data_IF_594273904136
#
_entry.id   IF_594273904136
#
_cell.length_a   1.000
_cell.length_b   1.000
_cell.length_c   1.000
_cell.angle_alpha   90.00
_cell.angle_beta   90.00
_cell.angle_gamma   90.00
#
_symmetry.space_group_name_H-M   'P 1'
#
loop_
_entity.id
_entity.type
_entity.pdbx_description
1 polymer ?
#
# COMPACT_ATOMS: atom_id res chain seq x y z
N UNK A 1 -36.02 48.25 -6.96
CA UNK A 1 -36.10 47.69 -8.61
C UNK A 1 -35.24 46.55 -8.68
N UNK A 2 -35.64 45.46 -8.73
CA UNK A 2 -34.80 44.16 -9.21
C UNK A 2 -34.36 43.99 -10.89
N UNK A 3 -32.99 44.60 -10.71
CA UNK A 3 -32.67 44.37 -12.57
C UNK A 3 -32.73 43.27 -13.02
N UNK A 4 -33.27 43.15 -14.56
CA UNK A 4 -33.17 41.81 -15.27
C UNK A 4 -31.68 41.35 -15.15
N UNK A 5 -30.85 41.63 -14.40
CA UNK A 5 -29.35 41.32 -14.34
C UNK A 5 -29.25 39.85 -13.24
N UNK A 6 -30.00 40.53 -12.06
CA UNK A 6 -30.21 40.59 -10.50
C UNK A 6 -31.51 38.81 -11.48
N UNK A 7 -32.42 39.14 -11.98
CA UNK A 7 -32.98 37.98 -12.10
C UNK A 7 -32.35 36.75 -12.75
N UNK A 8 -31.18 37.13 -13.52
CA UNK A 8 -30.55 35.63 -14.23
C UNK A 8 -30.02 35.39 -13.51
N UNK A 9 -29.27 35.48 -12.39
CA UNK A 9 -28.09 35.43 -11.71
C UNK A 9 -28.30 34.45 -10.70
N UNK A 10 -30.27 34.92 -10.13
CA UNK A 10 -30.54 34.02 -9.12
C UNK A 10 -31.27 32.47 -10.41
N UNK A 11 -32.03 32.91 -11.48
CA UNK A 11 -32.41 31.82 -12.02
C UNK A 11 -31.64 30.81 -12.22
N UNK A 12 -30.55 30.42 -12.82
CA UNK A 12 -29.14 29.77 -13.18
C UNK A 12 -29.06 28.58 -11.58
N UNK A 13 -28.54 29.00 -10.45
CA UNK A 13 -28.74 27.82 -9.34
C UNK A 13 -29.95 27.39 -9.03
N UNK A 14 -31.14 27.90 -9.36
CA UNK A 14 -32.40 27.34 -9.10
C UNK A 14 -32.70 26.30 -10.45
N UNK A 15 -32.49 26.12 -10.93
CA UNK A 15 -32.91 25.50 -12.44
C UNK A 15 -31.86 24.09 -12.02
N UNK A 16 -30.58 24.78 -11.75
CA UNK A 16 -29.58 23.48 -11.44
C UNK A 16 -30.19 22.54 -10.40
N UNK A 17 -30.63 23.33 -8.95
CA UNK A 17 -30.96 22.56 -8.32
C UNK A 17 -32.59 22.36 -8.75
N UNK A 18 -33.17 22.53 -9.16
CA UNK A 18 -34.40 21.65 -9.59
C UNK A 18 -33.94 20.30 -10.32
N UNK A 19 -32.90 20.37 -11.81
CA UNK A 19 -32.45 19.19 -12.09
C UNK A 19 -31.76 18.40 -11.67
N UNK A 20 -30.94 19.04 -10.69
CA UNK A 20 -30.07 18.74 -9.61
C UNK A 20 -31.50 17.16 -8.63
N UNK A 21 -32.62 17.77 -8.00
CA UNK A 21 -33.17 17.07 -7.46
C UNK A 21 -34.16 16.20 -8.54
N UNK A 22 -34.46 16.15 -9.91
CA UNK A 22 -35.33 15.56 -10.41
C UNK A 22 -34.35 14.04 -11.14
N UNK A 23 -32.69 14.73 -11.14
CA UNK A 23 -31.92 13.66 -11.21
C UNK A 23 -31.98 12.52 -10.02
N UNK A 24 -32.21 12.99 -9.16
CA UNK A 24 -31.65 11.94 -7.85
C UNK A 24 -33.01 11.25 -7.63
N UNK A 25 -34.18 11.93 -7.97
CA UNK A 25 -35.53 11.08 -8.26
C UNK A 25 -35.82 9.78 -8.82
N UNK A 26 -35.42 10.31 -10.22
CA UNK A 26 -35.55 9.58 -11.30
C UNK A 26 -34.56 8.73 -11.13
N UNK A 27 -33.52 8.46 -10.69
CA UNK A 27 -32.13 7.71 -10.47
C UNK A 27 -31.96 7.57 -8.84
N UNK A 28 -32.84 7.73 -7.76
CA UNK A 28 -33.01 6.87 -6.76
C UNK A 28 -33.38 5.69 -6.81
N UNK A 29 -34.17 5.12 -7.39
CA UNK A 29 -34.47 3.28 -7.55
C UNK A 29 -33.17 2.59 -8.33
N UNK A 30 -32.17 3.12 -9.19
CA UNK A 30 -31.33 2.26 -9.70
C UNK A 30 -29.85 2.91 -8.77
N UNK A 31 -29.71 3.88 -8.13
CA UNK A 31 -28.32 4.46 -7.23
C UNK A 31 -28.80 3.16 -5.80
N UNK A 32 -30.23 3.59 -5.24
CA UNK A 32 -30.21 2.68 -4.31
C UNK A 32 -30.41 0.82 -4.28
N UNK A 33 -30.78 0.30 -5.57
CA UNK A 33 -30.22 -1.15 -6.01
C UNK A 33 -28.67 -1.20 -6.41
N UNK A 34 -28.12 -0.07 -7.38
CA UNK A 34 -26.12 -0.22 -7.19
C UNK A 34 -25.71 0.08 -5.59
N UNK A 35 -26.34 0.20 -4.50
CA UNK A 35 -25.83 0.57 -3.37
C UNK A 35 -26.03 -0.67 -2.80
N UNK A 36 -27.35 -1.49 -2.82
CA UNK A 36 -27.71 -3.09 -2.49
C UNK A 36 -27.08 -3.99 -3.26
N UNK A 37 -26.83 -3.40 -4.45
CA UNK A 37 -25.96 -4.72 -5.03
C UNK A 37 -24.26 -4.37 -4.64
N UNK A 38 -23.87 -3.05 -4.22
CA UNK A 38 -22.38 -3.08 -3.78
C UNK A 38 -22.15 -3.42 -2.34
N UNK A 39 -23.34 -3.11 -1.53
CA UNK A 39 -23.33 -4.05 -0.06
C UNK A 39 -23.80 -5.75 0.30
N UNK A 40 -24.27 -6.20 -1.08
CA UNK A 40 -24.94 -7.80 -1.18
C UNK A 40 -23.09 -8.26 -1.99
N UNK A 41 -22.38 -7.42 -3.04
CA UNK A 41 -21.52 -7.80 -3.46
C UNK A 41 -20.54 -8.37 -2.50
N UNK A 42 -20.29 -9.44 -1.77
CA UNK A 42 -18.98 -9.93 -1.19
C UNK A 42 -17.79 -9.87 -2.49
N UNK A 43 -17.05 -8.98 -1.62
CA UNK A 43 -15.82 -9.15 -2.38
C UNK A 43 -15.45 -10.41 -2.33
N UNK A 44 -15.27 -11.02 -3.46
CA UNK A 44 -14.38 -12.47 -3.23
C UNK A 44 -13.13 -12.43 -2.71
N UNK A 45 -13.28 -13.02 -1.47
CA UNK A 45 -11.97 -12.80 -0.54
C UNK A 45 -12.65 -12.71 1.10
N UNK A 46 -14.11 -12.07 1.07
CA UNK A 46 -14.73 -12.33 2.53
C UNK A 46 -14.52 -11.20 3.25
N UNK A 47 -13.25 -9.55 2.80
CA UNK A 47 -13.37 -8.94 3.75
C UNK A 47 -14.08 -7.78 4.18
N UNK A 48 -14.92 -8.33 5.10
CA UNK A 48 -15.96 -6.93 4.95
C UNK A 48 -15.22 -5.78 5.50
N UNK A 49 -14.96 -4.73 4.86
CA UNK A 49 -14.37 -3.67 5.18
C UNK A 49 -13.36 -3.64 6.12
N UNK A 50 -11.91 -4.08 5.41
CA UNK A 50 -10.48 -3.63 5.77
C UNK A 50 -10.26 -2.12 5.58
N UNK A 51 -10.41 -1.70 7.11
CA UNK A 51 -9.87 -0.31 7.22
C UNK A 51 -8.15 -0.01 7.01
N UNK A 52 -7.92 1.05 6.77
CA UNK A 52 -6.38 0.88 6.73
C UNK A 52 -5.93 0.99 8.27
N UNK A 53 -4.81 0.16 8.80
CA UNK A 53 -4.43 -0.03 9.89
C UNK A 53 -4.89 -1.23 10.59
N UNK A 54 -6.36 -1.93 9.83
CA UNK A 54 -6.68 -3.41 10.05
C UNK A 54 -6.39 -4.62 9.65
N UNK A 55 -5.51 -4.78 8.79
CA UNK A 55 -4.90 -5.68 8.04
C UNK A 55 -4.53 -6.82 9.40
N UNK A 56 -4.12 -8.50 8.82
CA UNK A 56 -3.25 -8.96 10.34
C UNK A 56 -2.09 -8.47 10.09
N UNK A 57 -1.89 -8.14 9.17
CA UNK A 57 -0.09 -7.76 9.07
C UNK A 57 -0.02 -6.92 9.78
N UNK A 58 -0.93 -5.63 10.54
CA UNK A 58 -1.33 -4.51 10.88
C UNK A 58 -0.93 -4.80 12.62
N UNK A 59 -1.83 -6.25 12.68
CA UNK A 59 -1.96 -6.36 14.50
C UNK A 59 -0.67 -7.57 14.86
N UNK A 60 0.64 -7.39 14.21
CA UNK A 60 1.42 -8.41 14.21
C UNK A 60 2.28 -7.73 15.37
N UNK A 61 2.21 -8.20 16.40
CA UNK A 61 2.65 -7.94 17.84
C UNK A 61 4.28 -7.02 17.74
N UNK A 62 4.25 -6.22 18.82
CA UNK A 62 4.99 -5.37 19.27
C UNK A 62 6.83 -5.97 18.62
N UNK A 63 7.73 -5.50 17.44
CA UNK A 63 8.60 -6.44 17.19
C UNK A 63 9.90 -6.51 18.42
N UNK A 64 9.69 -6.06 19.35
CA UNK A 64 10.56 -5.44 20.26
C UNK A 64 11.60 -6.75 20.44
N UNK A 65 11.54 -8.00 20.98
CA UNK A 65 12.50 -8.75 20.95
C UNK A 65 13.62 -9.28 19.39
N UNK A 66 12.63 -9.33 18.71
CA UNK A 66 13.11 -9.92 17.46
C UNK A 66 13.79 -8.62 17.05
N UNK A 67 13.45 -7.44 16.88
CA UNK A 67 14.51 -5.91 16.77
C UNK A 67 15.60 -5.93 17.05
N UNK A 68 15.92 -6.81 18.66
CA UNK A 68 17.17 -6.29 19.13
C UNK A 68 18.05 -7.51 18.56
N UNK A 69 17.91 -8.56 17.92
CA UNK A 69 18.31 -9.67 17.36
C UNK A 69 18.74 -8.68 16.27
N UNK A 70 17.89 -8.27 15.43
CA UNK A 70 17.71 -7.58 14.42
C UNK A 70 18.73 -6.21 14.06
N UNK A 71 18.71 -6.13 14.81
CA UNK A 71 19.93 -4.84 15.44
C UNK A 71 21.17 -5.09 15.33
N UNK A 72 21.73 -6.08 15.96
CA UNK A 72 23.16 -7.17 16.22
C UNK A 72 23.38 -7.45 14.43
N UNK A 73 22.28 -8.21 13.96
CA UNK A 73 22.85 -8.50 12.45
C UNK A 73 23.08 -7.47 11.66
N UNK A 74 22.04 -6.36 11.55
CA UNK A 74 21.84 -5.48 11.12
C UNK A 74 23.54 -4.49 10.73
N UNK A 75 24.10 -4.51 12.23
CA UNK A 75 25.15 -3.71 12.25
C UNK A 75 26.52 -4.81 11.62
N UNK A 76 26.41 -6.11 11.73
CA UNK A 76 27.32 -6.94 10.77
C UNK A 76 27.17 -6.76 9.27
N UNK A 77 25.98 -6.73 8.87
CA UNK A 77 26.20 -6.76 7.20
C UNK A 77 25.83 -5.58 6.10
N UNK A 78 25.57 -4.19 7.38
CA UNK A 78 24.99 -2.96 6.59
C UNK A 78 26.43 -1.78 6.22
N UNK A 79 27.60 -2.32 6.48
CA UNK A 79 27.88 -0.94 7.10
C UNK A 79 29.00 -0.11 5.36
N UNK A 80 28.83 -1.08 4.32
CA UNK A 80 30.01 -0.35 3.57
C UNK A 80 29.31 -0.37 2.39
N UNK A 81 28.45 -0.51 1.74
CA UNK A 81 28.04 -0.53 0.16
C UNK A 81 26.33 0.14 0.43
N UNK A 82 25.73 0.39 1.00
CA UNK A 82 24.05 0.99 0.69
C UNK A 82 24.13 2.67 0.47
N UNK A 83 24.05 2.77 -0.49
CA UNK A 83 24.14 4.55 -0.92
C UNK A 83 22.89 5.28 -0.82
N UNK A 84 22.43 5.50 1.18
CA UNK A 84 21.09 6.30 2.01
C UNK A 84 21.51 7.61 1.03
N UNK A 85 22.04 8.28 0.74
CA UNK A 85 21.84 9.24 -0.54
C UNK A 85 21.28 9.53 -1.26
N UNK A 86 20.67 7.96 -1.71
CA UNK A 86 19.87 7.67 -3.24
C UNK A 86 18.36 7.70 -2.53
N UNK A 87 17.95 9.06 -2.02
CA UNK A 87 16.82 8.79 -1.66
C UNK A 87 15.19 8.63 -2.88
N UNK A 88 15.70 8.67 -4.34
CA UNK A 88 14.36 8.52 -5.12
C UNK A 88 14.69 6.89 -4.71
N UNK A 89 15.66 5.91 -4.59
CA UNK A 89 15.35 4.63 -4.93
C UNK A 89 15.37 4.38 -3.43
N UNK A 90 15.24 5.11 -2.38
CA UNK A 90 14.74 4.78 -1.08
C UNK A 90 13.45 4.82 -0.86
N UNK A 91 12.73 5.75 -1.63
CA UNK A 91 10.85 6.03 -2.24
C UNK A 91 10.56 5.28 -2.91
N UNK A 92 11.26 4.96 -3.43
CA UNK A 92 11.03 3.65 -5.06
C UNK A 92 10.55 2.37 -3.98
N UNK A 93 11.39 1.77 -3.40
CA UNK A 93 11.24 0.72 -2.98
C UNK A 93 10.43 0.76 -2.32
N UNK A 94 9.94 1.92 -1.24
CA UNK A 94 9.58 1.70 0.10
C UNK A 94 7.66 1.54 -0.70
N UNK A 95 7.41 2.40 -1.98
CA UNK A 95 6.36 2.60 -2.67
C UNK A 95 5.91 1.29 -3.35
N UNK A 96 7.04 0.94 -4.13
CA UNK A 96 6.74 -0.64 -4.94
C UNK A 96 6.58 -1.88 -4.13
N UNK A 97 6.62 -1.70 -2.82
CA UNK A 97 6.40 -3.02 -1.85
C UNK A 97 5.25 -2.35 -1.43
N UNK A 98 4.76 -1.49 -0.90
CA UNK A 98 3.40 -1.24 -0.56
C UNK A 98 2.42 -1.66 -1.85
N UNK A 99 2.86 -0.76 -2.83
CA UNK A 99 2.00 -1.09 -4.11
C UNK A 99 1.50 -2.63 -4.12
N UNK A 100 2.75 -3.39 -4.15
CA UNK A 100 3.09 -5.28 -4.02
C UNK A 100 1.83 -5.50 -3.14
N UNK A 101 1.89 -5.32 -1.63
CA UNK A 101 0.65 -5.30 -0.74
C UNK A 101 -0.71 -5.67 -1.09
N UNK A 102 -0.75 -4.26 -1.94
CA UNK A 102 -1.99 -3.63 -2.43
C UNK A 102 -2.80 -4.86 -3.18
N UNK A 103 -1.70 -4.83 -4.47
CA UNK A 103 -2.70 -5.88 -5.33
C UNK A 103 -2.45 -6.71 -5.13
N UNK A 104 -1.58 -7.67 -3.69
CA UNK A 104 -1.73 -8.60 -3.76
C UNK A 104 -3.05 -9.23 -2.99
N UNK A 105 -3.20 -8.40 -2.05
CA UNK A 105 -4.60 -8.34 -1.16
C UNK A 105 -6.12 -7.85 -1.81
N UNK A 106 -5.93 -7.23 -2.67
CA UNK A 106 -6.82 -6.89 -3.72
C UNK A 106 -7.67 -8.33 -5.01
N UNK A 107 -6.51 -9.27 -4.87
CA UNK A 107 -6.89 -9.92 -5.79
C UNK A 107 -5.90 -9.98 -7.14
N UNK A 108 -5.02 -9.32 -7.32
CA UNK A 108 -4.43 -9.30 -8.42
C UNK A 108 -3.67 -10.19 -9.57
N UNK A 109 -3.97 -10.56 -11.21
CA UNK A 109 -3.22 -11.45 -11.29
C UNK A 109 -1.70 -11.79 -10.88
N UNK A 110 -0.71 -12.74 -10.89
CA UNK A 110 0.21 -13.43 -10.40
C UNK A 110 1.22 -12.16 -10.87
N UNK A 111 0.67 -11.90 -12.60
CA UNK A 111 1.60 -11.21 -13.19
C UNK A 111 2.41 -9.71 -12.94
N UNK A 112 1.43 -8.99 -12.19
CA UNK A 112 1.36 -7.60 -11.21
C UNK A 112 1.87 -7.68 -9.92
N UNK A 113 2.13 -8.63 -9.82
CA UNK A 113 2.71 -9.24 -8.28
C UNK A 113 4.00 -9.61 -8.64
N UNK A 114 4.81 -10.34 -9.42
CA UNK A 114 5.47 -10.64 -10.04
C UNK A 114 6.68 -9.31 -10.52
N UNK A 115 5.60 -8.30 -11.45
CA UNK A 115 6.07 -7.18 -11.48
C UNK A 115 6.89 -6.47 -10.14
N UNK A 116 5.76 -6.36 -9.42
CA UNK A 116 5.83 -5.17 -8.18
C UNK A 116 7.10 -5.47 -7.02
N UNK A 117 7.14 -6.84 -7.43
CA UNK A 117 8.65 -8.00 -6.46
C UNK A 117 9.87 -7.03 -7.21
N UNK A 118 9.74 -7.32 -8.50
CA UNK A 118 10.65 -6.96 -9.44
C UNK A 118 11.61 -5.81 -9.61
N UNK A 119 10.26 -5.11 -9.62
CA UNK A 119 10.55 -3.55 -9.10
C UNK A 119 11.43 -3.03 -8.11
N UNK A 120 10.79 -3.92 -6.64
CA UNK A 120 11.57 -3.44 -5.74
C UNK A 120 12.66 -3.93 -5.33
N UNK A 121 12.91 -5.41 -6.23
CA UNK A 121 14.71 -5.74 -6.33
C UNK A 121 15.60 -4.73 -7.27
N UNK A 122 15.00 -4.19 -8.22
CA UNK A 122 15.61 -3.65 -9.07
C UNK A 122 16.18 -2.39 -7.98
N UNK A 123 15.18 -1.40 -7.43
CA UNK A 123 15.42 -0.18 -5.92
C UNK A 123 16.59 -0.95 -5.34
N UNK A 124 16.08 -2.27 -4.43
CA UNK A 124 17.34 -2.35 -3.43
C UNK A 124 18.61 -2.57 -4.28
N UNK A 125 18.67 -2.94 -5.34
CA UNK A 125 20.35 -3.39 -5.76
C UNK A 125 20.81 -2.18 -6.25
N UNK A 126 19.66 -0.99 -6.46
CA UNK A 126 20.42 0.23 -6.81
C UNK A 126 21.14 0.92 -5.55
N UNK A 127 20.56 0.42 -4.48
CA UNK A 127 20.75 0.84 -3.20
C UNK A 127 22.10 0.22 -2.70
N UNK A 128 22.11 -1.19 -3.75
CA UNK A 128 23.55 -1.69 -2.56
C UNK A 128 23.37 -2.63 -1.58
N UNK A 129 22.07 -3.39 -1.93
CA UNK A 129 21.77 -4.41 -1.05
C UNK A 129 22.12 -5.79 -1.64
N UNK A 130 23.02 -5.58 -2.45
CA UNK A 130 23.57 -6.93 -3.38
C UNK A 130 23.98 -8.06 -2.14
N UNK A 131 23.64 -9.60 -2.14
CA UNK A 131 24.05 -10.19 -1.34
C UNK A 131 23.52 -10.28 0.20
N UNK A 132 22.98 -9.47 0.20
CA UNK A 132 22.23 -9.08 1.47
C UNK A 132 20.81 -10.07 1.67
N UNK A 133 20.58 -10.22 3.08
CA UNK A 133 19.56 -11.15 3.51
C UNK A 133 18.12 -10.66 2.72
N UNK A 134 17.30 -9.16 2.80
CA UNK A 134 17.06 -8.14 2.25
C UNK A 134 16.39 -8.72 0.70
N UNK A 135 17.71 -8.75 -0.08
CA UNK A 135 17.63 -9.41 -1.72
C UNK A 135 16.97 -10.86 -1.53
N UNK A 136 18.22 -11.77 -0.76
CA UNK A 136 17.72 -13.07 -0.71
C UNK A 136 16.10 -13.48 -0.28
N UNK A 137 15.77 -13.19 0.43
CA UNK A 137 14.40 -12.79 1.12
C UNK A 137 13.54 -12.34 -0.64
N UNK A 138 13.40 -11.38 -1.22
CA UNK A 138 12.89 -11.03 -2.11
C UNK A 138 13.29 -11.79 -3.23
N UNK A 139 14.36 -12.15 -3.60
CA UNK A 139 14.36 -13.42 -4.87
C UNK A 139 13.88 -14.47 -4.44
N UNK A 140 13.97 -14.93 -3.43
CA UNK A 140 12.79 -16.25 -3.00
C UNK A 140 11.36 -15.67 -3.29
N UNK A 141 10.55 -14.71 -2.97
CA UNK A 141 9.38 -14.39 -3.24
C UNK A 141 9.09 -14.22 -4.92
N UNK A 142 10.11 -13.65 -5.11
CA UNK A 142 9.72 -13.78 -7.02
C UNK A 142 9.85 -15.10 -7.52
N UNK A 143 11.01 -16.28 -6.94
CA UNK A 143 11.47 -17.42 -7.42
C UNK A 143 9.83 -18.06 -7.75
N UNK A 144 9.40 -18.07 -6.06
CA UNK A 144 8.08 -18.94 -5.69
C UNK A 144 6.90 -18.34 -6.25
N UNK A 145 6.67 -16.80 -6.90
CA UNK A 145 5.85 -16.25 -7.69
C UNK A 145 5.54 -16.91 -9.56
N UNK A 146 7.14 -16.86 -9.55
CA UNK A 146 6.77 -17.09 -10.70
C UNK A 146 6.53 -18.47 -11.19
N UNK A 147 6.78 -19.30 -10.38
CA UNK A 147 6.46 -20.86 -10.58
C UNK A 147 5.07 -21.06 -10.00
N UNK A 148 4.45 -20.05 -9.24
CA UNK A 148 3.20 -20.67 -9.07
C UNK A 148 2.09 -20.07 -9.94
N UNK A 149 1.03 -21.20 -10.07
CA UNK A 149 0.11 -20.54 -11.10
C UNK A 149 -0.79 -19.81 -10.68
N UNK A 150 -1.78 -19.02 -11.22
CA UNK A 150 -3.29 -18.20 -10.86
C UNK A 150 -3.94 -19.01 -9.53
N UNK A 151 -3.76 -19.97 -9.64
CA UNK A 151 -4.84 -20.93 -8.84
C UNK A 151 -4.39 -21.01 -6.91
N UNK A 152 -2.85 -20.87 -7.32
CA UNK A 152 -2.36 -20.87 -6.13
C UNK A 152 -2.91 -19.66 -4.96
N UNK A 153 -2.69 -18.83 -5.83
CA UNK A 153 -3.20 -17.21 -4.95
C UNK A 153 -4.48 -17.24 -3.89
N UNK A 154 -4.61 -18.19 -3.18
CA UNK A 154 -5.68 -18.30 -2.42
C UNK A 154 -5.56 -16.66 -1.27
N UNK A 155 -6.41 -16.91 -0.76
CA UNK A 155 -6.11 -15.55 0.26
C UNK A 155 -5.31 -15.93 1.34
N UNK A 156 -5.22 -17.21 1.78
CA UNK A 156 -4.03 -17.50 2.67
C UNK A 156 -2.73 -17.47 1.82
N UNK A 157 -2.92 -17.12 0.93
CA UNK A 157 -1.16 -17.50 0.50
C UNK A 157 -0.66 -16.04 0.06
N UNK A 158 -1.76 -15.02 -0.33
CA UNK A 158 -1.94 -13.41 -0.79
C UNK A 158 -1.37 -13.00 1.03
N UNK A 159 -2.01 -13.04 1.99
CA UNK A 159 -2.13 -12.90 3.08
C UNK A 159 -0.10 -13.04 3.50
N UNK A 160 0.37 -14.59 3.78
CA UNK A 160 1.47 -14.71 3.74
C UNK A 160 2.77 -13.98 3.11
N UNK A 161 2.28 -13.87 1.60
CA UNK A 161 3.18 -12.95 1.21
C UNK A 161 2.82 -11.83 1.58
N UNK A 162 2.05 -11.07 1.81
CA UNK A 162 1.81 -9.79 2.53
C UNK A 162 2.62 -9.35 3.46
N UNK A 163 2.29 -10.34 4.65
CA UNK A 163 3.08 -10.67 5.51
C UNK A 163 5.00 -10.40 5.36
N UNK A 164 5.38 -11.11 4.55
CA UNK A 164 6.75 -11.24 4.56
C UNK A 164 7.06 -10.20 3.34
N UNK A 165 6.41 -9.74 2.52
CA UNK A 165 7.00 -8.18 2.20
C UNK A 165 6.56 -7.05 2.94
N UNK A 166 5.47 -6.86 3.77
CA UNK A 166 5.52 -6.07 5.32
C UNK A 166 6.66 -6.07 5.96
N UNK A 167 7.16 -7.06 6.44
CA UNK A 167 8.53 -7.67 6.99
C UNK A 167 9.53 -6.81 6.52
N UNK A 168 9.73 -7.01 5.34
CA UNK A 168 10.80 -6.67 4.54
C UNK A 168 10.98 -5.02 4.88
N UNK A 169 9.61 -4.35 4.43
CA UNK A 169 9.39 -3.14 4.23
C UNK A 169 9.50 -2.62 5.56
N UNK A 170 9.47 -2.79 6.47
CA UNK A 170 9.53 -2.56 8.26
C UNK A 170 10.97 -2.64 8.69
N UNK A 171 12.00 -3.90 7.73
CA UNK A 171 13.20 -4.15 7.87
C UNK A 171 14.09 -2.81 7.27
N UNK A 172 13.87 -2.58 5.79
CA UNK A 172 14.46 -1.30 5.15
C UNK A 172 14.13 -0.32 5.93
N UNK A 173 12.71 0.27 6.07
CA UNK A 173 12.50 1.54 7.08
C UNK A 173 13.55 1.70 8.59
N UNK A 174 13.65 0.49 9.24
CA UNK A 174 14.02 0.77 10.45
C UNK A 174 15.97 1.21 9.68
N UNK A 175 15.98 0.30 9.01
CA UNK A 175 17.44 0.65 8.01
C UNK A 175 18.00 2.05 7.96
N UNK A 176 17.02 2.83 7.15
CA UNK A 176 17.01 4.33 6.69
C UNK A 176 17.05 4.97 7.99
N UNK A 177 15.97 4.47 9.06
CA UNK A 177 15.89 5.33 10.48
C UNK A 177 17.17 5.91 11.01
N UNK A 178 17.83 4.52 11.06
CA UNK A 178 19.37 4.06 11.78
C UNK A 178 20.56 5.10 10.33
N UNK A 179 20.10 5.29 9.45
CA UNK A 179 21.49 5.91 8.35
C UNK A 179 21.05 7.52 8.03
N UNK A 180 19.54 7.96 8.37
CA UNK A 180 19.09 9.14 8.39
C UNK A 180 19.39 9.86 9.22
N UNK A 181 20.65 10.50 8.89
CA UNK A 181 20.87 12.30 10.24
C UNK A 181 19.40 13.02 10.42
N UNK A 182 18.96 13.11 11.46
CA UNK A 182 18.20 14.26 11.84
C UNK A 182 16.73 13.65 11.80
N UNK A 183 16.32 12.24 11.09
CA UNK A 183 15.32 11.67 11.01
C UNK A 183 14.47 11.99 12.63
N UNK A 184 13.12 12.49 12.20
CA UNK A 184 12.28 12.64 13.05
C UNK A 184 10.86 11.97 12.62
N UNK A 185 10.35 10.93 13.34
CA UNK A 185 9.61 10.24 12.93
C UNK A 185 8.26 10.56 13.22
N UNK A 186 8.11 10.98 14.46
CA UNK A 186 6.92 12.05 14.56
C UNK A 186 7.25 13.94 15.30
N UNK A 187 6.32 14.21 14.69
CA UNK A 187 6.44 15.81 14.88
C UNK A 187 5.65 16.70 15.82
N UNK A 188 5.33 15.55 16.61
CA UNK A 188 4.57 16.14 18.07
C UNK A 188 5.82 16.27 19.18
N UNK A 189 7.38 15.75 18.65
CA UNK A 189 7.93 14.75 20.13
C UNK A 189 8.83 15.78 19.76
N UNK A 190 9.08 17.17 19.54
CA UNK A 190 9.55 18.68 19.70
C UNK A 190 9.26 19.14 20.91
N UNK A 191 10.68 19.16 21.91
CA UNK A 191 9.98 19.58 22.91
C UNK A 191 11.21 20.97 23.13
#
# INVERSE_FOLDING_TARGET
MITPEILKALLWPLVVLIIGVLFLFLFRKDISSLLNRLKKAKWPGGAETLFFGEANVDKLTPLDEENEKLKDRIHLEGNKAVKWSNSGNIFWVGHDLMWTIDVIIRGAPRENIVHGLRQSLHHIRSLGFVNTPIEIRLLKLIDNAEKSLQEDWTPTQRNTYAGEIGSILGYIGKLAESNQANFEPNPENKK
#
